data_IF_459941801842
#
_entry.id   IF_459941801842
#
_cell.length_a   1.000
_cell.length_b   1.000
_cell.length_c   1.000
_cell.angle_alpha   90.00
_cell.angle_beta   90.00
_cell.angle_gamma   90.00
#
_symmetry.space_group_name_H-M   'P 1'
#
loop_
_entity.id
_entity.type
_entity.pdbx_description
1 polymer ?
#
# COMPACT_ATOMS: atom_id res chain seq x y z
N UNK A 1 12.88 14.35 19.45
CA UNK A 1 12.25 13.30 18.75
C UNK A 1 12.89 12.23 18.05
N UNK A 2 13.22 11.32 18.65
CA UNK A 2 13.48 9.87 17.92
C UNK A 2 13.73 8.53 19.15
N UNK A 3 12.59 8.58 19.54
CA UNK A 3 12.35 7.41 19.99
C UNK A 3 11.48 6.23 19.81
N UNK A 4 10.49 6.22 19.05
CA UNK A 4 9.26 5.36 18.08
C UNK A 4 9.75 4.71 17.34
N UNK A 5 11.10 4.92 16.96
CA UNK A 5 11.57 4.01 15.90
C UNK A 5 11.92 2.60 16.11
N UNK A 6 12.42 2.11 17.12
CA UNK A 6 13.08 1.13 17.41
C UNK A 6 12.42 0.26 18.09
N UNK A 7 11.33 0.90 19.51
CA UNK A 7 10.31 0.01 19.65
C UNK A 7 9.23 -1.14 19.23
N UNK A 8 9.31 -0.29 17.87
CA UNK A 8 8.24 -1.62 17.01
C UNK A 8 9.18 -2.33 16.23
N UNK A 9 10.71 -2.30 16.25
CA UNK A 9 11.82 -3.44 15.93
C UNK A 9 11.83 -4.75 16.63
N UNK A 10 11.28 -4.35 17.77
CA UNK A 10 11.37 -5.15 19.04
C UNK A 10 11.05 -6.63 18.47
N UNK A 11 10.15 -6.31 18.19
CA UNK A 11 9.19 -7.73 17.71
C UNK A 11 9.63 -8.37 15.93
N UNK A 12 9.91 -7.38 15.30
CA UNK A 12 10.97 -7.43 14.53
C UNK A 12 12.44 -8.48 14.22
N UNK A 13 12.96 -8.18 15.46
CA UNK A 13 13.96 -8.34 15.63
C UNK A 13 13.50 -10.43 16.67
N UNK A 14 12.91 -10.01 17.17
CA UNK A 14 12.49 -11.42 17.90
C UNK A 14 12.39 -12.40 16.59
N UNK A 15 11.33 -12.24 15.91
CA UNK A 15 11.35 -12.99 15.12
C UNK A 15 11.92 -13.50 13.44
N UNK A 16 13.26 -12.38 13.72
CA UNK A 16 14.29 -12.48 12.81
C UNK A 16 15.28 -13.99 13.59
N UNK A 17 15.24 -13.94 15.14
CA UNK A 17 16.18 -14.83 15.59
C UNK A 17 15.17 -16.37 15.18
N UNK A 18 14.47 -16.27 15.72
CA UNK A 18 13.47 -17.46 14.96
C UNK A 18 13.54 -17.78 13.57
N UNK A 19 13.37 -17.02 13.18
CA UNK A 19 13.54 -17.23 11.17
C UNK A 19 12.27 -16.91 10.27
N UNK A 20 11.05 -16.49 11.47
CA UNK A 20 10.10 -16.06 10.69
C UNK A 20 9.90 -14.89 9.59
N UNK A 21 11.14 -14.11 9.70
CA UNK A 21 10.96 -12.67 9.32
C UNK A 21 11.16 -12.71 7.68
N UNK A 22 10.33 -12.45 6.62
CA UNK A 22 9.88 -12.64 5.53
C UNK A 22 11.39 -11.95 4.71
N UNK A 23 11.70 -11.99 3.55
CA UNK A 23 13.22 -11.61 2.63
C UNK A 23 12.82 -10.39 3.20
N UNK A 24 12.04 -9.31 2.60
CA UNK A 24 12.14 -7.61 2.68
C UNK A 24 12.25 -6.94 4.40
N UNK A 25 11.76 -7.82 4.89
CA UNK A 25 11.53 -7.17 6.09
C UNK A 25 12.79 -7.65 6.96
N UNK A 26 13.63 -8.97 6.96
CA UNK A 26 14.65 -9.39 6.99
C UNK A 26 15.74 -8.59 6.36
N UNK A 27 15.59 -7.85 5.39
CA UNK A 27 16.54 -7.14 4.84
C UNK A 27 16.73 -5.40 5.20
N UNK A 28 15.91 -4.98 5.36
CA UNK A 28 15.46 -3.74 6.09
C UNK A 28 15.80 -3.54 7.57
N UNK A 29 15.72 -4.93 8.19
CA UNK A 29 16.23 -4.83 9.45
C UNK A 29 17.12 -4.95 9.76
N UNK A 30 17.74 -6.04 8.68
CA UNK A 30 19.76 -5.87 9.22
C UNK A 30 20.62 -4.34 8.71
N UNK A 31 20.06 -3.81 7.64
CA UNK A 31 20.08 -2.46 7.12
C UNK A 31 19.91 -1.43 8.65
N UNK A 32 19.03 -1.26 9.59
CA UNK A 32 18.88 -1.00 10.69
C UNK A 32 19.37 -1.12 11.68
N UNK A 33 19.80 -2.47 12.13
CA UNK A 33 20.49 -2.93 12.81
C UNK A 33 22.55 -2.32 12.42
N UNK A 34 22.45 -2.50 11.39
CA UNK A 34 24.09 -1.98 10.94
C UNK A 34 23.99 -0.32 11.13
N UNK A 35 22.90 0.19 11.15
CA UNK A 35 22.72 1.96 11.36
C UNK A 35 23.10 2.06 12.86
N UNK A 36 21.99 1.45 13.50
CA UNK A 36 21.41 1.82 14.93
C UNK A 36 21.74 1.16 16.35
N UNK A 37 22.93 1.85 16.83
CA UNK A 37 23.98 1.29 18.47
C UNK A 37 22.84 0.55 18.72
N UNK A 38 21.62 1.04 19.86
CA UNK A 38 20.86 0.34 20.79
C UNK A 38 20.14 -0.98 19.67
N UNK A 39 19.84 -1.01 18.46
CA UNK A 39 19.36 -2.12 18.41
C UNK A 39 20.63 -3.42 17.77
N UNK A 40 21.71 -2.86 17.56
CA UNK A 40 22.96 -3.43 17.79
C UNK A 40 22.81 -4.04 18.90
N UNK A 41 23.11 -3.61 20.19
CA UNK A 41 23.37 -4.19 21.18
C UNK A 41 22.69 -4.48 21.67
N UNK A 42 20.98 -4.65 21.55
CA UNK A 42 20.56 -5.36 22.04
C UNK A 42 20.54 -6.92 21.24
N UNK A 43 20.72 -7.09 19.71
CA UNK A 43 20.80 -7.90 19.04
C UNK A 43 21.65 -9.28 19.66
N UNK A 44 23.07 -8.55 19.62
CA UNK A 44 23.67 -9.25 20.88
C UNK A 44 23.21 -9.76 21.93
N UNK A 45 22.77 -9.00 22.99
CA UNK A 45 22.47 -9.34 24.18
C UNK A 45 21.50 -10.30 23.75
N UNK A 46 20.42 -10.47 23.04
CA UNK A 46 19.39 -11.49 22.73
C UNK A 46 20.22 -12.90 22.19
N UNK A 47 21.26 -12.94 21.13
CA UNK A 47 21.68 -13.61 20.60
C UNK A 47 22.61 -14.63 21.60
N UNK A 48 23.34 -13.82 22.80
CA UNK A 48 23.99 -14.33 23.99
C UNK A 48 22.89 -14.89 24.95
N UNK A 49 21.73 -14.73 25.45
CA UNK A 49 21.11 -14.96 25.96
C UNK A 49 20.13 -16.45 25.78
N UNK A 50 20.11 -16.29 23.99
CA UNK A 50 19.60 -17.93 23.39
C UNK A 50 20.77 -18.75 23.10
N UNK A 51 21.67 -18.31 23.16
CA UNK A 51 23.09 -19.22 23.02
C UNK A 51 23.15 -19.68 24.92
N UNK A 52 22.63 -19.01 26.03
CA UNK A 52 23.44 -19.28 27.08
C UNK A 52 21.71 -20.17 27.44
N UNK A 53 20.59 -20.25 26.93
CA UNK A 53 19.50 -20.99 27.64
C UNK A 53 19.65 -22.45 26.55
N UNK A 54 20.08 -22.17 25.15
CA UNK A 54 20.31 -23.45 24.37
C UNK A 54 21.29 -24.40 25.31
N UNK A 55 22.37 -23.63 26.05
CA UNK A 55 23.43 -24.03 26.53
C UNK A 55 22.79 -25.22 27.79
N UNK A 56 22.82 -24.23 28.71
CA UNK A 56 21.21 -24.76 30.04
C UNK A 56 20.18 -25.61 29.28
N UNK A 57 19.39 -25.38 28.45
CA UNK A 57 18.36 -26.62 28.49
C UNK A 57 18.94 -28.00 27.52
N UNK A 58 19.91 -27.96 26.28
CA UNK A 58 19.71 -28.78 25.49
C UNK A 58 20.86 -29.87 26.22
N UNK A 59 21.22 -30.89 26.64
CA UNK A 59 21.52 -32.09 26.95
C UNK A 59 22.67 -31.81 26.13
N UNK A 60 23.96 -32.42 26.28
CA UNK A 60 25.07 -32.55 24.92
C UNK A 60 24.76 -33.41 24.15
N UNK A 61 25.06 -32.94 23.18
CA UNK A 61 24.39 -33.95 22.15
C UNK A 61 24.99 -34.91 21.81
N UNK A 62 24.57 -36.66 21.73
CA UNK A 62 24.78 -37.58 22.12
C UNK A 62 26.01 -37.64 20.45
N UNK A 63 26.92 -37.98 20.63
CA UNK A 63 28.31 -38.61 19.65
C UNK A 63 27.85 -39.24 18.93
N UNK A 64 27.45 -40.76 19.04
CA UNK A 64 26.70 -41.09 18.07
C UNK A 64 26.03 -40.56 17.01
N UNK A 65 25.31 -39.62 17.51
CA UNK A 65 24.27 -38.89 16.78
C UNK A 65 25.18 -37.64 15.93
N UNK A 66 26.09 -37.12 16.25
CA UNK A 66 26.70 -36.35 15.56
C UNK A 66 27.78 -37.37 14.44
N UNK A 67 27.95 -38.31 14.83
CA UNK A 67 29.19 -39.02 13.75
C UNK A 67 28.16 -39.25 12.73
N UNK A 68 26.83 -39.59 12.90
CA UNK A 68 25.91 -40.02 11.40
C UNK A 68 25.26 -38.46 10.68
N UNK A 69 25.46 -37.55 11.71
CA UNK A 69 24.85 -36.19 10.73
C UNK A 69 26.33 -35.86 9.86
N UNK A 70 27.16 -35.77 10.60
CA UNK A 70 28.91 -35.13 10.16
C UNK A 70 29.17 -36.31 8.77
N UNK A 71 28.37 -37.68 9.30
CA UNK A 71 28.75 -38.54 8.25
C UNK A 71 27.83 -38.08 6.60
N UNK A 72 26.94 -37.83 6.90
CA UNK A 72 25.68 -37.51 6.11
C UNK A 72 25.71 -36.34 5.51
N UNK A 73 26.89 -35.32 6.35
CA UNK A 73 27.22 -34.05 5.80
C UNK A 73 28.27 -34.32 4.51
N UNK A 74 29.65 -34.93 5.10
CA UNK A 74 30.71 -35.31 4.52
C UNK A 74 30.25 -36.16 2.98
N UNK A 75 29.18 -36.71 2.99
CA UNK A 75 28.71 -37.64 1.90
C UNK A 75 27.85 -36.70 1.29
N UNK A 76 27.71 -35.62 1.42
CA UNK A 76 26.79 -34.69 0.52
C UNK A 76 28.02 -34.54 -0.59
N UNK A 77 27.46 -34.76 -2.22
CA UNK A 77 28.79 -34.31 -3.38
C UNK A 77 28.75 -32.78 -2.90
N UNK A 78 30.69 -32.75 -2.83
CA UNK A 78 31.03 -31.75 -2.94
C UNK A 78 30.41 -30.73 -4.31
N UNK A 79 29.66 -29.34 -3.91
CA UNK A 79 29.15 -28.65 -4.97
C UNK A 79 30.31 -29.12 -6.19
N UNK A 80 30.32 -29.56 -7.20
CA UNK A 80 31.50 -29.04 -8.23
C UNK A 80 32.01 -28.25 -8.47
N UNK A 81 32.73 -27.82 -8.80
CA UNK A 81 33.57 -26.67 -8.94
C UNK A 81 32.78 -25.97 -10.13
N UNK A 82 32.02 -25.23 -10.12
CA UNK A 82 30.99 -24.51 -11.23
C UNK A 82 32.12 -23.51 -12.54
N UNK A 83 33.19 -24.64 -13.04
CA UNK A 83 34.63 -24.24 -13.13
C UNK A 83 35.03 -25.38 -14.47
N UNK A 84 34.34 -25.19 -15.40
CA UNK A 84 34.83 -26.09 -16.53
C UNK A 84 34.50 -25.93 -18.29
N UNK A 85 33.09 -25.83 -18.22
CA UNK A 85 32.19 -25.96 -19.48
C UNK A 85 31.27 -24.10 -20.05
N UNK A 86 31.75 -23.25 -19.54
CA UNK A 86 31.56 -21.97 -20.32
C UNK A 86 32.72 -21.55 -20.99
N UNK A 87 32.64 -22.23 -22.41
CA UNK A 87 33.34 -21.80 -23.44
C UNK A 87 33.60 -20.17 -23.45
N UNK A 88 34.70 -19.79 -23.81
CA UNK A 88 34.76 -18.08 -24.05
C UNK A 88 33.88 -17.62 -25.25
N UNK A 89 33.47 -17.96 -25.88
CA UNK A 89 32.74 -17.85 -26.57
C UNK A 89 31.25 -17.04 -26.55
N UNK A 90 30.65 -17.95 -25.37
CA UNK A 90 28.98 -17.11 -24.40
C UNK A 90 29.10 -15.68 -23.79
N UNK A 91 30.62 -15.72 -23.33
CA UNK A 91 30.38 -14.44 -22.68
C UNK A 91 30.07 -13.18 -22.98
N UNK A 92 30.20 -13.07 -24.36
CA UNK A 92 30.14 -11.59 -24.78
C UNK A 92 28.39 -11.54 -25.39
N UNK A 93 27.93 -12.50 -25.69
CA UNK A 93 27.13 -12.48 -26.02
C UNK A 93 25.70 -12.68 -24.95
N UNK A 94 25.94 -12.94 -23.63
CA UNK A 94 25.67 -13.27 -22.42
C UNK A 94 25.79 -12.14 -21.87
N UNK A 95 26.57 -11.17 -22.15
CA UNK A 95 26.81 -9.74 -21.15
C UNK A 95 25.72 -8.71 -22.17
N UNK A 96 25.52 -9.03 -23.67
CA UNK A 96 24.51 -8.25 -24.65
C UNK A 96 23.88 -8.51 -24.06
N UNK A 97 23.29 -9.76 -23.98
CA UNK A 97 22.12 -10.04 -23.31
C UNK A 97 21.43 -9.56 -22.63
N UNK A 98 22.05 -9.66 -21.11
CA UNK A 98 21.62 -8.73 -20.50
C UNK A 98 21.87 -7.55 -20.31
N UNK A 99 22.80 -7.04 -20.76
CA UNK A 99 22.61 -5.40 -21.01
C UNK A 99 21.25 -5.01 -22.04
N UNK A 100 21.07 -5.66 -23.04
CA UNK A 100 20.01 -5.37 -23.47
C UNK A 100 18.59 -5.60 -22.77
N UNK A 101 18.16 -6.87 -22.07
CA UNK A 101 17.21 -7.05 -21.51
C UNK A 101 17.10 -5.91 -19.92
N UNK A 102 18.02 -5.28 -19.58
CA UNK A 102 18.24 -4.06 -18.25
C UNK A 102 17.89 -2.90 -19.09
N UNK A 103 18.73 -2.65 -20.34
CA UNK A 103 18.49 -1.58 -21.06
C UNK A 103 16.69 -1.16 -21.38
N UNK A 104 15.81 -2.75 -22.10
CA UNK A 104 14.63 -2.98 -22.11
C UNK A 104 13.94 -2.49 -21.05
N UNK A 105 14.28 -2.99 -19.91
CA UNK A 105 13.58 -2.77 -18.49
C UNK A 105 13.70 -1.55 -18.16
N UNK A 106 15.00 -1.02 -18.25
CA UNK A 106 14.65 0.27 -18.24
C UNK A 106 14.12 1.68 -18.97
N UNK A 107 14.25 1.47 -20.51
CA UNK A 107 13.08 2.27 -20.91
C UNK A 107 11.52 1.81 -20.73
N UNK A 108 11.09 0.64 -20.71
CA UNK A 108 9.82 0.21 -20.15
C UNK A 108 9.48 0.54 -19.23
N UNK A 109 10.53 0.57 -18.29
CA UNK A 109 9.63 1.26 -16.62
C UNK A 109 9.74 2.87 -16.51
N UNK A 110 10.58 2.82 -17.59
CA UNK A 110 10.41 4.39 -17.56
C UNK A 110 9.44 5.24 -18.02
N UNK A 111 8.82 4.98 -19.74
CA UNK A 111 7.90 5.01 -20.40
C UNK A 111 6.45 4.26 -20.27
N UNK A 112 6.23 3.34 -19.38
CA UNK A 112 5.34 2.95 -18.79
C UNK A 112 5.24 3.19 -17.07
N UNK A 113 5.94 3.52 -16.52
CA UNK A 113 5.74 3.82 -15.15
C UNK A 113 5.23 4.93 -15.02
N UNK A 114 4.98 6.20 -15.28
CA UNK A 114 4.28 7.19 -15.09
C UNK A 114 2.85 7.10 -15.24
N UNK A 115 2.63 5.64 -16.40
CA UNK A 115 1.11 5.39 -16.32
C UNK A 115 0.29 4.61 -15.35
N UNK A 116 0.76 4.24 -14.26
CA UNK A 116 0.42 3.57 -13.19
C UNK A 116 0.55 3.82 -11.46
N UNK A 117 0.03 4.60 -11.19
CA UNK A 117 0.58 5.04 -9.72
C UNK A 117 -0.98 4.31 -8.60
N UNK A 118 -0.53 3.48 -8.75
CA UNK A 118 -1.83 2.56 -8.02
C UNK A 118 -1.98 2.78 -6.56
N UNK A 119 -0.87 3.43 -5.84
CA UNK A 119 -0.77 4.05 -4.66
C UNK A 119 -1.52 5.41 -4.28
N UNK A 120 -1.39 6.29 -5.33
CA UNK A 120 -2.08 7.61 -5.21
C UNK A 120 -3.47 6.85 -5.64
N UNK A 121 -4.02 6.21 -6.46
CA UNK A 121 -5.51 5.80 -6.63
C UNK A 121 -5.91 5.31 -5.45
N UNK A 122 -5.74 4.73 -5.01
CA UNK A 122 -5.98 3.94 -3.47
C UNK A 122 -5.91 4.57 -2.56
N UNK A 123 -5.20 6.26 -2.54
CA UNK A 123 -5.25 7.01 -1.19
C UNK A 123 -6.39 8.00 -1.67
N UNK A 124 -6.74 8.37 -2.73
CA UNK A 124 -7.88 9.15 -2.90
C UNK A 124 -9.22 8.03 -3.18
N UNK A 125 -9.58 6.98 -3.58
CA UNK A 125 -10.29 6.06 -3.22
C UNK A 125 -10.91 5.87 -1.55
N UNK A 126 -9.70 5.62 -0.79
CA UNK A 126 -9.93 5.66 0.72
C UNK A 126 -10.17 6.68 1.00
N UNK A 127 -9.88 8.44 0.72
CA UNK A 127 -10.96 9.70 1.00
C UNK A 127 -12.25 8.98 0.58
N UNK A 128 -12.42 9.07 -0.48
CA UNK A 128 -13.98 8.58 -0.83
C UNK A 128 -14.64 7.73 0.02
N UNK A 129 -14.11 6.65 0.50
CA UNK A 129 -14.57 5.60 1.21
C UNK A 129 -15.00 6.62 2.37
N UNK A 130 -14.29 7.66 2.85
CA UNK A 130 -14.55 8.37 4.35
C UNK A 130 -15.41 9.30 4.39
N UNK A 131 -15.47 9.85 2.78
CA UNK A 131 -16.37 11.29 2.72
C UNK A 131 -17.80 10.25 2.57
N UNK A 132 -18.37 8.91 2.07
CA UNK A 132 -19.09 8.06 1.84
C UNK A 132 -19.70 7.85 3.31
N UNK A 133 -19.06 7.14 4.55
CA UNK A 133 -19.20 6.98 5.52
C UNK A 133 -20.08 8.06 6.26
N UNK A 134 -18.89 9.28 6.22
CA UNK A 134 -19.76 10.55 6.56
C UNK A 134 -21.25 11.01 6.07
N UNK A 135 -21.16 10.80 5.21
CA UNK A 135 -22.84 11.22 4.23
C UNK A 135 -23.88 10.15 4.81
N UNK A 136 -23.76 8.88 5.27
CA UNK A 136 -24.29 7.91 5.54
C UNK A 136 -24.72 8.41 6.92
N UNK A 137 -24.01 8.78 7.57
CA UNK A 137 -23.68 8.82 9.30
C UNK A 137 -24.74 10.18 9.35
N UNK A 138 -24.89 11.19 8.63
CA UNK A 138 -25.05 12.54 7.67
C UNK A 138 -27.31 11.66 7.59
N UNK A 139 -27.03 11.15 6.88
CA UNK A 139 -28.22 10.81 6.37
C UNK A 139 -29.06 9.85 7.96
N UNK A 140 -28.68 9.20 8.37
CA UNK A 140 -29.18 8.43 9.64
C UNK A 140 -29.52 9.78 10.56
N UNK A 141 -28.72 10.75 10.60
CA UNK A 141 -29.49 11.97 11.95
C UNK A 141 -30.04 12.69 11.31
N UNK A 142 -30.76 12.77 9.57
CA UNK A 142 -31.42 14.01 9.45
C UNK A 142 -32.36 12.89 8.98
N UNK A 143 -33.16 11.71 8.65
CA UNK A 143 -34.22 10.92 8.52
C UNK A 143 -34.03 10.07 7.37
N UNK A 144 -32.73 9.99 6.76
CA UNK A 144 -32.79 9.24 5.56
C UNK A 144 -32.36 10.52 4.41
N UNK A 145 -32.35 11.87 4.56
CA UNK A 145 -32.39 12.81 3.90
C UNK A 145 -30.71 13.13 3.45
N UNK A 146 -30.04 13.33 2.00
CA UNK A 146 -29.05 13.17 1.95
C UNK A 146 -28.78 15.20 2.37
N UNK A 147 -27.24 15.12 2.20
CA UNK A 147 -27.23 16.80 2.39
C UNK A 147 -27.35 17.36 1.37
N UNK A 148 -27.55 19.15 1.42
CA UNK A 148 -27.52 20.02 0.69
C UNK A 148 -25.95 19.93 -0.69
N UNK A 149 -26.52 20.13 -1.56
CA UNK A 149 -25.50 20.41 -2.93
C UNK A 149 -24.28 21.39 -2.89
N UNK A 150 -24.95 22.65 -2.65
CA UNK A 150 -24.78 23.62 -2.09
C UNK A 150 -23.29 23.76 -0.94
N UNK A 151 -23.61 23.20 0.02
CA UNK A 151 -23.02 23.37 1.69
C UNK A 151 -22.30 21.64 1.81
N UNK A 152 -22.02 20.95 1.23
CA UNK A 152 -22.17 19.18 1.12
C UNK A 152 -21.44 18.79 2.20
N UNK A 153 -19.82 19.80 1.65
CA UNK A 153 -18.95 19.41 2.57
C UNK A 153 -18.43 20.16 4.06
N UNK A 154 -19.25 21.46 4.09
CA UNK A 154 -19.55 21.40 5.61
C UNK A 154 -20.08 21.21 6.42
N UNK A 155 -21.59 20.54 6.06
CA UNK A 155 -22.53 20.12 6.42
C UNK A 155 -21.61 18.63 6.77
N UNK A 156 -21.12 17.69 6.04
CA UNK A 156 -20.28 16.87 6.38
C UNK A 156 -19.09 17.14 7.83
N UNK A 157 -18.74 18.64 7.86
CA UNK A 157 -17.18 18.13 8.15
C UNK A 157 -17.14 18.25 10.12
N UNK A 158 -18.57 17.85 10.33
CA UNK A 158 -18.70 17.39 12.32
C UNK A 158 -18.54 15.49 12.11
N UNK A 159 -18.47 15.14 10.77
CA UNK A 159 -18.51 13.04 10.87
C UNK A 159 -17.56 12.83 10.30
N UNK A 160 -16.47 13.74 9.68
CA UNK A 160 -15.17 13.62 9.08
C UNK A 160 -14.10 13.45 10.25
N UNK A 161 -13.58 12.36 10.19
CA UNK A 161 -12.22 12.28 10.92
C UNK A 161 -10.97 12.65 10.41
N UNK A 162 -10.88 13.11 9.61
CA UNK A 162 -9.87 13.81 8.95
C UNK A 162 -10.12 15.23 8.65
N UNK A 163 -9.60 16.66 9.42
CA UNK A 163 -9.76 17.77 8.84
C UNK A 163 -9.65 18.33 7.04
N UNK A 164 -8.89 17.47 6.57
CA UNK A 164 -8.32 17.83 5.25
C UNK A 164 -9.53 17.44 4.37
N UNK A 165 -10.36 17.07 4.50
CA UNK A 165 -11.33 16.21 3.81
C UNK A 165 -12.44 17.77 3.83
N UNK A 166 -12.86 18.17 2.27
CA UNK A 166 -12.94 17.07 0.85
C UNK A 166 -11.64 17.00 0.41
N UNK A 167 -10.82 18.03 0.88
CA UNK A 167 -9.54 18.55 -0.35
C UNK A 167 -8.75 16.94 -0.58
N UNK A 168 -8.36 16.59 -1.82
CA UNK A 168 -7.35 15.64 -2.08
C UNK A 168 -6.01 15.40 -1.44
N UNK A 169 -6.03 14.32 -0.81
CA UNK A 169 -4.99 14.54 0.16
C UNK A 169 -2.82 14.67 -0.77
N UNK A 170 -3.48 14.59 -2.17
CA UNK A 170 -2.19 14.45 -3.16
C UNK A 170 -2.17 15.69 -4.04
N UNK A 171 -3.24 16.56 -3.51
CA UNK A 171 -3.27 17.94 -4.17
C UNK A 171 -2.17 18.76 -3.50
N UNK A 172 -1.31 18.94 -4.02
CA UNK A 172 -0.75 20.22 -4.07
C UNK A 172 -0.69 21.44 -3.15
N UNK A 173 -1.79 21.93 -3.68
CA UNK A 173 -2.57 23.31 -3.18
C UNK A 173 -4.00 22.50 -2.98
N UNK A 174 -3.98 22.60 -1.25
CA UNK A 174 -5.41 22.69 -1.10
C UNK A 174 -6.49 23.27 -0.92
N UNK A 175 -7.59 23.90 -1.88
CA UNK A 175 -7.98 25.28 -2.40
C UNK A 175 -9.61 24.34 -2.27
N UNK A 176 -10.30 25.23 -2.12
CA UNK A 176 -12.01 25.33 -2.04
C UNK A 176 -12.02 24.60 -3.59
N UNK A 177 -12.71 23.11 -3.51
CA UNK A 177 -13.35 22.78 -5.14
C UNK A 177 -11.97 22.02 -5.52
N UNK A 178 -10.90 21.57 -4.82
CA UNK A 178 -9.52 20.74 -5.35
C UNK A 178 -10.00 19.37 -4.43
N UNK A 179 -10.49 18.25 -5.36
CA UNK A 179 -10.40 17.11 -4.67
C UNK A 179 -11.76 16.24 -4.87
N UNK A 180 -12.48 16.45 -3.90
CA UNK A 180 -13.84 16.16 -4.25
C UNK A 180 -15.13 16.91 -4.32
N UNK A 181 -15.86 16.03 -5.87
CA UNK A 181 -17.37 17.18 -5.61
C UNK A 181 -18.57 15.74 -5.56
N UNK A 182 -19.52 16.34 -4.68
CA UNK A 182 -20.70 16.19 -4.89
C UNK A 182 -21.68 15.80 -5.86
N UNK A 183 -22.91 14.68 -6.22
CA UNK A 183 -24.06 14.84 -7.37
C UNK A 183 -24.67 15.79 -6.96
N UNK A 184 -24.90 16.75 -7.27
CA UNK A 184 -26.05 18.02 -7.28
C UNK A 184 -27.66 17.34 -7.78
N UNK A 185 -27.62 16.40 -8.37
CA UNK A 185 -28.90 15.73 -8.64
C UNK A 185 -29.19 15.16 -7.19
N UNK A 186 -28.62 15.02 -6.19
CA UNK A 186 -28.96 14.16 -4.79
C UNK A 186 -29.28 15.23 -3.60
N UNK A 187 -28.95 16.31 -4.63
CA UNK A 187 -29.34 17.54 -2.98
C UNK A 187 -30.51 16.90 -2.18
N UNK A 188 -30.81 16.57 -1.03
CA UNK A 188 -31.85 17.02 -0.05
C UNK A 188 -32.99 15.70 -0.54
N UNK A 189 -32.18 14.93 -1.87
CA UNK A 189 -33.07 12.99 -2.00
C UNK A 189 -32.52 12.58 -0.55
N UNK A 190 -33.90 12.12 -0.48
CA UNK A 190 -35.08 10.49 0.33
C UNK A 190 -33.78 9.71 0.37
N UNK A 191 -32.85 8.79 1.17
CA UNK A 191 -32.01 7.83 0.20
C UNK A 191 -32.93 6.45 -0.26
N UNK A 192 -33.76 6.68 0.85
CA UNK A 192 -35.12 5.76 0.29
C UNK A 192 -36.21 5.58 -1.17
N UNK A 193 -35.86 6.97 -1.45
CA UNK A 193 -36.16 7.26 -2.57
C UNK A 193 -34.86 6.96 -4.14
N UNK A 194 -34.42 6.53 -4.00
CA UNK A 194 -33.03 6.24 -4.39
C UNK A 194 -33.49 4.92 -5.22
N UNK A 195 -34.13 4.60 -6.62
CA UNK A 195 -34.00 3.17 -7.09
C UNK A 195 -32.76 2.00 -6.97
N UNK A 196 -31.81 2.26 -7.18
CA UNK A 196 -30.51 2.02 -6.87
C UNK A 196 -29.48 2.46 -6.51
N UNK A 197 -28.88 3.03 -4.68
CA UNK A 197 -28.12 3.17 -4.24
C UNK A 197 -26.83 2.52 -4.88
N UNK A 198 -26.74 1.71 -5.43
CA UNK A 198 -25.00 1.09 -5.49
C UNK A 198 -24.86 1.39 -7.20
N UNK A 199 -25.39 1.81 -8.03
CA UNK A 199 -25.63 2.31 -9.10
C UNK A 199 -25.45 3.84 -9.49
N UNK A 200 -25.95 4.61 -8.74
CA UNK A 200 -26.20 6.04 -8.44
C UNK A 200 -24.96 6.74 -7.81
N UNK A 201 -24.16 7.42 -8.58
CA UNK A 201 -22.80 8.23 -8.66
C UNK A 201 -22.58 9.13 -7.37
N UNK A 202 -22.72 9.33 -5.68
CA UNK A 202 -22.50 9.76 -4.57
C UNK A 202 -21.52 11.19 -4.96
N UNK A 203 -20.36 10.50 -4.85
CA UNK A 203 -18.78 11.35 -4.71
C UNK A 203 -18.33 11.24 -5.90
N UNK A 204 -17.35 12.09 -6.24
CA UNK A 204 -16.16 11.82 -6.99
C UNK A 204 -14.98 12.55 -7.49
N UNK A 205 -13.70 12.35 -7.90
CA UNK A 205 -12.48 12.78 -7.79
C UNK A 205 -13.27 13.98 -9.02
N UNK A 206 -12.84 14.89 -8.44
CA UNK A 206 -12.94 16.20 -8.86
C UNK A 206 -12.42 17.73 -9.23
N UNK A 207 -12.09 18.32 -10.41
CA UNK A 207 -11.20 19.37 -10.78
C UNK A 207 -12.51 20.41 -11.03
N UNK A 208 -12.67 21.83 -10.47
CA UNK A 208 -13.53 22.82 -10.38
C UNK A 208 -14.91 22.03 -10.83
N UNK A 209 -15.16 21.09 -9.85
CA UNK A 209 -16.98 20.23 -9.94
C UNK A 209 -17.10 19.16 -10.63
N UNK A 210 -15.87 19.42 -11.50
CA UNK A 210 -16.12 18.26 -12.81
C UNK A 210 -15.56 16.90 -12.39
N UNK A 211 -15.79 15.78 -13.18
CA UNK A 211 -15.33 14.69 -13.14
C UNK A 211 -13.85 14.72 -13.93
N UNK A 212 -12.81 14.87 -12.33
CA UNK A 212 -11.39 14.35 -12.77
C UNK A 212 -10.46 13.02 -13.29
N UNK A 213 -10.28 12.60 -14.19
CA UNK A 213 -9.34 11.35 -14.49
C UNK A 213 -7.87 10.91 -14.05
N UNK A 214 -7.64 11.90 -12.51
CA UNK A 214 -6.01 12.54 -12.54
C UNK A 214 -5.36 11.17 -12.21
N UNK A 215 -6.09 10.19 -12.34
CA UNK A 215 -5.42 8.76 -11.86
C UNK A 215 -4.86 7.78 -13.10
N UNK A 216 -3.56 7.98 -13.72
CA UNK A 216 -3.72 7.51 -15.34
C UNK A 216 -4.67 7.81 -16.08
N UNK A 217 -5.50 8.56 -16.11
CA UNK A 217 -6.94 8.25 -17.34
C UNK A 217 -8.10 7.68 -16.43
N UNK A 218 -7.85 7.16 -15.44
CA UNK A 218 -9.25 7.04 -14.64
C UNK A 218 -9.68 7.92 -13.19
N UNK A 219 -10.44 8.03 -12.88
CA UNK A 219 -11.23 9.06 -11.38
C UNK A 219 -11.86 8.21 -10.64
N UNK A 220 -11.90 8.12 -9.50
CA UNK A 220 -12.44 7.74 -8.46
C UNK A 220 -14.39 7.83 -8.09
N UNK A 221 -15.34 7.02 -8.19
CA UNK A 221 -16.32 7.26 -8.00
C UNK A 221 -16.77 6.63 -6.49
N UNK A 222 -17.25 7.14 -6.04
CA UNK A 222 -17.80 6.52 -4.57
C UNK A 222 -19.64 6.88 -4.51
N UNK A 223 -20.79 5.40 -4.46
CA UNK A 223 -21.67 5.18 -4.30
C UNK A 223 -22.49 4.37 -3.09
N UNK A 224 -23.56 4.63 -2.76
CA UNK A 224 -24.34 4.34 -1.68
C UNK A 224 -24.12 3.02 -1.78
N UNK A 225 -23.62 2.29 -0.67
CA UNK A 225 -23.37 2.81 0.76
C UNK A 225 -22.16 2.78 1.01
N UNK A 226 -21.27 3.32 0.36
CA UNK A 226 -19.68 3.99 0.14
C UNK A 226 -18.97 2.40 -0.64
N UNK A 227 -18.90 1.82 -1.64
CA UNK A 227 -18.25 1.20 -2.55
C UNK A 227 -17.24 2.87 -3.74
N UNK A 228 -16.43 2.16 -3.72
CA UNK A 228 -15.60 2.80 -4.50
C UNK A 228 -14.79 2.32 -6.18
N UNK A 229 -15.37 3.03 -7.32
CA UNK A 229 -14.98 1.93 -8.73
C UNK A 229 -14.33 3.41 -9.07
N UNK A 230 -13.28 2.71 -10.08
CA UNK A 230 -12.66 3.92 -11.13
C UNK A 230 -13.13 3.46 -12.24
N UNK A 231 -13.13 4.59 -12.88
CA UNK A 231 -13.62 5.16 -14.35
C UNK A 231 -12.87 5.88 -15.13
N UNK A 232 -12.81 5.58 -16.10
CA UNK A 232 -12.36 6.50 -17.04
C UNK A 232 -13.10 7.86 -17.85
N UNK A 233 -14.57 7.30 -17.34
CA UNK A 233 -14.99 8.83 -17.63
C UNK A 233 -16.64 8.59 -16.84
N UNK A 234 -17.19 9.90 -16.71
CA UNK A 234 -18.06 9.52 -15.34
C UNK A 234 -18.67 8.73 -15.94
N UNK A 235 -19.92 7.70 -15.41
CA UNK A 235 -21.69 7.58 -15.80
C UNK A 235 -22.31 8.47 -15.76
N UNK A 236 -23.11 8.11 -16.74
CA UNK A 236 -24.31 8.85 -16.65
C UNK A 236 -25.29 8.57 -15.73
N UNK A 237 -26.22 9.50 -14.84
CA UNK A 237 -26.20 11.04 -14.71
C UNK A 237 -25.51 11.87 -14.43
N UNK A 238 -23.86 11.74 -14.15
CA UNK A 238 -23.44 12.48 -13.74
C UNK A 238 -23.11 13.83 -14.19
N UNK A 239 -23.57 13.81 -15.72
CA UNK A 239 -23.57 15.20 -16.57
C UNK A 239 -24.46 15.93 -16.08
N UNK A 240 -23.94 16.84 -15.83
CA UNK A 240 -25.47 18.24 -15.60
C UNK A 240 -25.93 18.28 -16.54
N UNK A 241 -26.95 17.89 -16.66
CA UNK A 241 -27.95 18.64 -17.94
C UNK A 241 -27.55 19.78 -18.26
N UNK A 242 -27.07 19.82 -19.71
CA UNK A 242 -26.33 20.79 -20.14
C UNK A 242 -27.86 22.10 -19.64
N UNK A 243 -27.71 22.72 -19.08
CA UNK A 243 -28.63 24.26 -18.88
C UNK A 243 -29.42 24.68 -20.67
N UNK A 244 -30.54 24.70 -20.80
CA UNK A 244 -30.86 25.11 -21.97
C UNK A 244 -31.12 27.07 -21.91
#
# INVERSE_FOLDING_TARGET
>A
MRVRACEDRQEDLAALLDGDLGPWRRWRLRRHIDDCRDCTAWARQSQQDVAAFRKAVLPAPDPEFIARVMGGVRSLPQPAPARAWIRPITRPLLVAAAVGVLAAWFIIGRVLGPVWDPSRQAVCAEALRQLSRAVNVYAMEFDGQLPPAERWSGALASYQRSPHLPCCPLAGNPGPGSGYSYNPQLSRAQVNAIPDISTVPLLYDSRGGSFDPRHAGVGNIAFLPGSVQAFEKPPEPLRPRSRP
#
